data_IF_653066060846
#
_entry.id   IF_653066060846
#
_cell.length_a   1.000
_cell.length_b   1.000
_cell.length_c   1.000
_cell.angle_alpha   90.00
_cell.angle_beta   90.00
_cell.angle_gamma   90.00
#
_symmetry.space_group_name_H-M   'P 1'
#
loop_
_entity.id
_entity.type
_entity.pdbx_description
1 polymer ?
#
# COMPACT_ATOMS: atom_id res chain seq x y z
N UNK A 1 37.18 13.58 4.64
CA UNK A 1 35.84 14.30 4.84
C UNK A 1 34.84 14.11 3.60
N UNK A 2 33.94 13.21 3.59
CA UNK A 2 32.95 12.66 2.71
C UNK A 2 31.74 13.57 2.42
N UNK A 3 31.60 14.35 1.39
CA UNK A 3 30.89 15.59 0.52
C UNK A 3 29.11 14.41 0.48
N UNK A 4 28.31 15.00 1.14
CA UNK A 4 26.68 14.65 1.18
C UNK A 4 26.23 15.12 -0.35
N UNK A 5 25.82 14.03 -1.27
CA UNK A 5 25.17 14.02 -2.21
C UNK A 5 23.75 14.41 -1.70
N UNK A 6 22.85 15.45 -2.12
CA UNK A 6 22.04 15.31 -2.04
C UNK A 6 21.58 15.06 -3.40
N UNK A 7 20.13 14.28 -3.26
CA UNK A 7 19.84 13.86 -4.57
C UNK A 7 18.83 14.97 -5.22
N UNK A 8 18.70 15.36 -6.09
CA UNK A 8 17.40 16.56 -6.30
C UNK A 8 15.64 15.77 -6.19
N UNK A 9 15.09 16.41 -5.94
CA UNK A 9 13.47 16.57 -5.94
C UNK A 9 12.61 15.73 -7.16
N UNK A 10 12.24 14.57 -7.06
CA UNK A 10 11.22 14.17 -8.36
C UNK A 10 10.85 15.01 -8.87
N UNK A 11 11.05 15.83 -10.64
CA UNK A 11 10.52 16.25 -11.20
C UNK A 11 9.04 16.21 -11.45
N UNK A 12 8.06 16.99 -10.87
CA UNK A 12 6.61 17.22 -11.08
C UNK A 12 6.52 16.51 -12.32
N UNK A 13 5.55 16.24 -12.88
CA UNK A 13 4.72 15.48 -13.69
C UNK A 13 3.65 16.11 -14.39
N UNK A 14 3.35 17.07 -15.44
CA UNK A 14 2.40 17.82 -15.70
C UNK A 14 0.79 17.26 -15.87
N UNK A 15 0.80 16.02 -15.32
CA UNK A 15 -0.87 15.66 -14.91
C UNK A 15 -1.08 15.80 -13.64
N UNK A 16 0.00 16.27 -12.52
CA UNK A 16 -0.27 16.33 -11.07
C UNK A 16 -0.96 17.86 -10.85
N UNK A 17 -0.93 18.85 -11.75
CA UNK A 17 -1.96 20.04 -11.39
C UNK A 17 -3.40 19.74 -11.35
N UNK A 18 -3.83 18.94 -11.97
CA UNK A 18 -5.71 19.00 -12.31
C UNK A 18 -6.33 18.26 -11.11
N UNK A 19 -5.60 17.20 -10.97
CA UNK A 19 -5.41 16.70 -9.19
C UNK A 19 -5.62 17.18 -8.26
N UNK A 20 -4.54 18.14 -7.85
CA UNK A 20 -4.14 18.50 -6.51
C UNK A 20 -4.95 19.36 -6.05
N UNK A 21 -5.88 19.92 -6.45
CA UNK A 21 -7.39 20.52 -5.43
C UNK A 21 -8.27 19.31 -5.08
N UNK A 22 -8.05 18.04 -5.52
CA UNK A 22 -9.41 16.67 -5.04
C UNK A 22 -8.13 16.25 -4.19
N UNK A 23 -6.87 16.42 -3.85
CA UNK A 23 -5.89 15.66 -2.94
C UNK A 23 -5.81 16.38 -1.70
N UNK A 24 -5.82 17.90 -2.16
CA UNK A 24 -6.07 19.14 -1.05
C UNK A 24 -7.40 18.73 0.02
N UNK A 25 -8.32 18.57 -0.86
CA UNK A 25 -9.80 18.09 -0.29
C UNK A 25 -9.69 17.05 0.70
N UNK A 26 -9.08 15.76 -0.13
CA UNK A 26 -8.65 14.63 0.58
C UNK A 26 -8.25 14.62 1.77
N UNK A 27 -7.39 15.39 2.01
CA UNK A 27 -6.53 15.50 3.43
C UNK A 27 -7.32 16.20 4.31
N UNK A 28 -8.21 17.30 3.54
CA UNK A 28 -8.92 18.34 4.50
C UNK A 28 -10.10 17.01 5.25
N UNK A 29 -10.62 16.18 4.56
CA UNK A 29 -11.31 15.18 4.72
C UNK A 29 -10.53 14.24 6.07
N UNK A 30 -9.44 13.78 5.76
CA UNK A 30 -8.68 13.26 6.65
C UNK A 30 -8.32 13.79 7.96
N UNK A 31 -7.99 14.81 7.59
CA UNK A 31 -8.00 15.28 9.09
C UNK A 31 -8.96 16.54 9.90
N UNK A 32 -9.81 16.22 9.54
CA UNK A 32 -11.13 16.72 10.28
C UNK A 32 -12.00 15.93 10.42
N UNK A 33 -12.24 15.07 10.08
CA UNK A 33 -12.92 13.62 9.96
C UNK A 33 -12.32 12.05 10.47
N UNK A 34 -11.35 11.78 9.69
CA UNK A 34 -10.78 10.24 9.81
C UNK A 34 -9.74 10.40 11.05
N UNK A 35 -8.65 10.96 11.15
CA UNK A 35 -7.67 10.92 11.97
C UNK A 35 -8.63 11.46 13.87
N UNK A 36 -9.52 12.37 13.41
CA UNK A 36 -10.00 12.77 14.90
C UNK A 36 -11.23 11.58 15.07
N UNK A 37 -11.95 10.24 14.60
CA UNK A 37 -12.18 9.20 14.62
C UNK A 37 -11.28 8.10 15.48
N UNK A 38 -10.22 8.41 14.48
CA UNK A 38 -9.14 7.42 15.37
C UNK A 38 -8.37 7.21 16.38
N UNK A 39 -8.27 8.97 17.03
CA UNK A 39 -7.82 9.19 18.09
C UNK A 39 -8.81 9.38 19.07
N UNK A 40 -9.76 9.26 18.53
CA UNK A 40 -10.81 9.12 20.47
C UNK A 40 -11.09 7.43 20.04
N UNK A 41 -11.49 6.77 19.29
CA UNK A 41 -12.04 5.10 19.08
C UNK A 41 -10.90 4.36 19.52
N UNK A 42 -9.69 4.45 18.43
CA UNK A 42 -9.05 3.65 18.22
C UNK A 42 -9.44 1.95 17.45
N UNK A 43 -10.78 2.23 17.01
CA UNK A 43 -10.85 1.11 16.03
C UNK A 43 -10.45 0.35 15.40
N UNK A 44 -10.89 -0.41 14.83
CA UNK A 44 -9.72 -1.03 13.71
C UNK A 44 -10.35 -0.79 12.11
N UNK A 45 -11.57 -0.37 12.07
CA UNK A 45 -12.28 -0.03 10.96
C UNK A 45 -11.42 2.16 10.64
N UNK A 46 -11.38 2.40 11.90
CA UNK A 46 -10.74 3.61 11.64
C UNK A 46 -9.02 3.41 11.33
N UNK A 47 -8.35 2.45 11.55
CA UNK A 47 -7.21 2.19 11.07
C UNK A 47 -6.88 1.67 9.89
N UNK A 48 -7.89 1.10 9.46
CA UNK A 48 -7.58 0.03 8.01
C UNK A 48 -7.78 1.79 6.69
N UNK A 49 -8.98 2.23 7.32
CA UNK A 49 -9.34 3.54 6.43
C UNK A 49 -8.35 4.41 6.88
N UNK A 50 -7.90 5.16 7.36
CA UNK A 50 -6.86 5.65 7.93
C UNK A 50 -5.42 5.40 6.87
N UNK A 51 -5.07 3.92 6.95
CA UNK A 51 -4.04 3.48 5.93
C UNK A 51 -4.52 3.50 4.77
N UNK A 52 -5.51 2.99 4.51
CA UNK A 52 -6.21 2.95 3.14
C UNK A 52 -5.66 4.28 2.54
N UNK A 53 -6.29 5.33 3.29
CA UNK A 53 -6.61 6.57 2.04
C UNK A 53 -4.67 7.49 2.39
N UNK A 54 -3.91 7.67 3.33
CA UNK A 54 -2.85 7.95 3.42
C UNK A 54 -1.88 7.06 2.55
N UNK A 55 -2.00 5.82 2.34
CA UNK A 55 -1.24 5.06 0.88
C UNK A 55 -1.56 5.62 -0.45
N UNK A 56 -2.85 5.82 -0.82
CA UNK A 56 -3.17 6.11 -1.73
C UNK A 56 -2.84 7.42 -2.47
N UNK A 57 -2.91 8.62 -0.80
CA UNK A 57 -2.33 9.91 -1.34
C UNK A 57 -0.70 9.54 -1.53
N UNK A 58 0.35 8.88 -0.92
CA UNK A 58 1.56 8.44 -1.22
C UNK A 58 1.57 7.79 -2.71
N UNK A 59 0.71 6.73 -3.17
CA UNK A 59 1.01 6.36 -4.48
C UNK A 59 1.05 7.99 -5.73
N UNK A 60 -0.19 8.72 -5.05
CA UNK A 60 0.04 9.88 -6.00
C UNK A 60 1.20 10.85 -6.12
N UNK A 61 2.08 10.85 -5.00
CA UNK A 61 2.94 11.74 -4.61
C UNK A 61 2.55 13.04 -3.81
N UNK A 62 1.39 12.52 -2.82
CA UNK A 62 1.03 13.90 -2.17
C UNK A 62 1.96 13.62 -0.95
N UNK A 63 2.36 14.67 -0.42
CA UNK A 63 3.06 14.61 1.11
C UNK A 63 2.34 14.10 1.86
N UNK A 64 1.93 13.53 2.93
CA UNK A 64 1.05 13.15 3.95
C UNK A 64 1.82 13.54 4.89
N UNK A 65 2.79 13.90 5.04
CA UNK A 65 3.88 14.33 6.71
C UNK A 65 3.42 13.83 7.76
N UNK A 66 3.38 13.85 8.70
CA UNK A 66 3.21 13.06 10.37
C UNK A 66 2.35 12.21 10.41
N UNK A 67 1.19 12.38 9.91
CA UNK A 67 0.13 11.29 9.97
C UNK A 67 0.24 9.97 9.79
N UNK A 68 0.95 9.27 9.65
CA UNK A 68 1.96 7.94 9.95
C UNK A 68 1.60 7.72 10.86
N UNK A 69 2.62 8.77 12.06
CA UNK A 69 3.00 8.62 13.11
C UNK A 69 1.28 8.69 14.45
N UNK A 70 0.44 9.40 13.83
CA UNK A 70 -0.51 8.85 14.60
C UNK A 70 -1.03 7.97 14.62
N UNK A 71 -0.75 7.57 13.22
CA UNK A 71 -1.88 5.75 12.94
C UNK A 71 -0.58 4.64 14.00
N UNK A 72 0.68 4.72 13.64
CA UNK A 72 1.38 4.01 14.68
C UNK A 72 1.13 4.07 15.71
N UNK A 73 0.74 5.17 16.34
CA UNK A 73 0.30 5.17 17.75
C UNK A 73 -0.80 4.92 18.59
N UNK A 74 -1.41 3.93 17.66
CA UNK A 74 -2.48 3.33 17.69
C UNK A 74 -2.26 1.64 17.71
N UNK A 75 -1.29 1.28 16.64
CA UNK A 75 -1.18 0.08 16.15
C UNK A 75 0.01 -0.56 16.35
N UNK A 76 0.79 0.28 17.09
CA UNK A 76 2.63 -0.14 17.32
C UNK A 76 2.15 -1.08 18.19
N UNK A 77 1.78 -1.13 19.38
CA UNK A 77 0.66 -2.14 20.50
C UNK A 77 0.70 -3.44 19.92
N UNK A 78 0.00 -3.67 18.47
CA UNK A 78 -0.69 -4.66 18.07
C UNK A 78 0.29 -5.57 17.07
N UNK A 79 1.36 -4.95 17.56
CA UNK A 79 2.67 -5.70 15.98
C UNK A 79 2.77 -7.30 16.05
N UNK A 80 2.55 -7.83 17.33
CA UNK A 80 2.14 -9.35 17.47
C UNK A 80 1.46 -9.76 17.79
N UNK A 81 -0.09 -9.45 17.17
CA UNK A 81 -1.22 -10.10 17.50
C UNK A 81 -1.39 -11.27 16.48
N UNK A 82 -1.25 -11.18 15.23
CA UNK A 82 -1.54 -11.68 14.64
C UNK A 82 -3.28 -12.80 14.22
N UNK A 83 -3.61 -11.75 14.36
CA UNK A 83 -5.60 -12.80 15.14
C UNK A 83 -5.97 -12.75 13.55
N UNK A 84 -5.73 -11.64 12.91
CA UNK A 84 -6.54 -11.05 10.96
C UNK A 84 -5.34 -10.63 10.21
N UNK A 85 -4.96 -11.55 9.38
CA UNK A 85 -3.95 -10.65 8.62
C UNK A 85 -4.07 -9.31 7.33
N UNK A 86 -5.44 -9.22 7.36
CA UNK A 86 -5.60 -8.19 7.13
C UNK A 86 -5.83 -6.36 8.21
N UNK A 87 -5.83 -7.10 8.91
CA UNK A 87 -5.52 -6.03 9.99
C UNK A 87 -3.66 -5.77 10.46
N UNK A 88 -3.07 -7.05 10.02
CA UNK A 88 -1.65 -7.28 10.74
C UNK A 88 -0.84 -6.05 9.27
N UNK A 89 -1.69 -6.22 8.33
CA UNK A 89 -0.75 -5.44 6.55
C UNK A 89 -0.89 -3.83 7.10
N UNK A 90 -2.05 -3.68 7.57
CA UNK A 90 -2.53 -2.50 7.91
C UNK A 90 -1.41 -1.67 9.10
N UNK A 91 -1.40 -2.39 10.06
CA UNK A 91 -0.19 -2.23 11.19
C UNK A 91 0.74 -2.34 10.34
N UNK A 92 1.11 -3.06 9.45
CA UNK A 92 2.77 -2.68 8.95
C UNK A 92 2.40 -1.92 7.82
N UNK A 93 1.67 -1.08 7.43
CA UNK A 93 1.29 -0.15 6.77
C UNK A 93 1.99 1.37 7.48
N UNK A 94 1.24 1.10 8.51
CA UNK A 94 1.52 2.32 9.98
C UNK A 94 3.08 2.42 10.14
N UNK A 95 3.48 1.36 10.47
CA UNK A 95 4.87 1.51 11.18
C UNK A 95 5.94 1.61 9.27
N UNK A 96 5.85 1.38 8.57
CA UNK A 96 6.45 1.92 7.01
C UNK A 96 6.48 3.26 6.82
N UNK A 97 5.28 3.54 6.47
CA UNK A 97 4.86 5.00 6.97
C UNK A 97 5.50 5.74 7.57
N UNK A 98 5.25 5.53 8.89
CA UNK A 98 5.82 6.06 10.21
C UNK A 98 7.74 6.18 9.93
N UNK A 99 7.91 5.09 9.52
CA UNK A 99 9.46 4.76 9.57
C UNK A 99 10.10 3.63 10.36
N UNK A 100 8.94 3.61 11.43
CA UNK A 100 9.53 2.52 12.30
C UNK A 100 9.80 1.56 12.54
N UNK A 101 11.09 1.19 12.19
CA UNK A 101 12.30 -0.01 11.80
C UNK A 101 11.92 -1.52 12.65
N UNK A 102 11.74 -0.96 14.08
CA UNK A 102 11.42 -1.43 14.94
C UNK A 102 10.19 -2.43 15.29
N UNK A 103 9.45 -2.05 15.04
CA UNK A 103 7.63 -1.74 14.80
C UNK A 103 7.55 -3.24 13.59
N UNK A 104 8.38 -2.39 12.52
CA UNK A 104 7.88 -3.16 11.17
C UNK A 104 8.42 -4.53 11.01
N UNK A 105 9.87 -4.56 11.96
CA UNK A 105 10.89 -6.42 12.13
C UNK A 105 10.01 -6.79 12.73
N UNK A 106 9.40 -6.28 13.75
CA UNK A 106 8.63 -7.44 14.96
C UNK A 106 7.79 -7.67 14.65
N UNK A 107 7.11 -7.10 13.72
CA UNK A 107 5.54 -7.36 13.06
C UNK A 107 6.01 -8.55 12.13
N UNK A 108 6.87 -8.66 11.00
CA UNK A 108 7.21 -9.47 10.27
C UNK A 108 7.88 -10.61 10.78
N UNK A 109 8.74 -10.41 11.59
CA UNK A 109 9.57 -11.48 12.62
C UNK A 109 8.53 -13.03 12.98
N UNK A 110 7.31 -11.96 13.95
CA UNK A 110 6.15 -12.53 14.79
C UNK A 110 5.10 -13.17 13.87
N UNK A 111 4.97 -12.32 12.75
CA UNK A 111 4.29 -12.96 11.64
C UNK A 111 4.77 -14.25 11.27
N UNK A 112 6.13 -14.55 10.52
CA UNK A 112 6.54 -15.51 10.84
C UNK A 112 6.71 -16.72 11.11
N UNK A 113 7.09 -16.27 12.47
CA UNK A 113 7.20 -17.53 13.59
C UNK A 113 5.77 -18.08 13.64
N UNK A 114 4.46 -17.16 13.64
CA UNK A 114 3.32 -18.03 13.51
C UNK A 114 3.23 -18.76 12.30
N UNK A 115 3.80 -18.24 11.58
CA UNK A 115 3.60 -18.96 10.14
C UNK A 115 4.34 -20.83 10.23
N UNK A 116 4.93 -20.54 10.62
CA UNK A 116 5.99 -21.76 11.15
C UNK A 116 5.17 -22.78 11.82
N UNK A 117 4.41 -22.77 13.03
CA UNK A 117 3.57 -23.39 13.99
C UNK A 117 2.30 -23.17 14.01
N UNK A 118 1.37 -23.11 12.84
CA UNK A 118 0.25 -22.03 12.76
C UNK A 118 -1.22 -23.36 13.38
N UNK A 119 -0.90 -24.59 13.65
CA UNK A 119 -1.74 -25.42 14.17
C UNK A 119 -3.05 -25.72 13.36
N UNK A 120 -4.12 -25.16 14.16
CA UNK A 120 -5.59 -25.10 13.08
C UNK A 120 -5.85 -23.79 12.82
N UNK A 121 -5.20 -22.48 13.07
CA UNK A 121 -5.78 -20.96 12.97
C UNK A 121 -5.17 -21.13 11.31
N UNK A 122 -6.30 -20.92 10.91
CA UNK A 122 -6.69 -20.30 9.32
C UNK A 122 -5.86 -19.32 8.76
N UNK A 123 -5.47 -18.22 9.48
CA UNK A 123 -4.84 -16.87 9.57
C UNK A 123 -3.29 -17.10 9.39
N UNK A 124 -2.96 -18.07 10.42
CA UNK A 124 -1.67 -18.66 10.55
C UNK A 124 -1.10 -19.01 9.32
N UNK A 125 -2.23 -20.35 9.00
CA UNK A 125 -1.80 -21.21 7.76
C UNK A 125 -1.83 -20.44 6.51
N UNK A 126 -2.51 -19.12 6.52
CA UNK A 126 -2.29 -18.42 5.36
C UNK A 126 -1.08 -17.12 4.87
N UNK A 127 -0.73 -17.27 6.52
CA UNK A 127 0.62 -15.77 6.67
C UNK A 127 1.61 -16.46 5.73
N UNK A 128 1.89 -17.91 5.93
CA UNK A 128 2.79 -18.36 4.53
C UNK A 128 2.73 -18.09 3.13
N UNK A 129 1.57 -18.23 3.03
CA UNK A 129 1.25 -18.13 1.28
C UNK A 129 1.23 -16.89 0.72
N UNK A 130 -0.07 -16.35 1.66
CA UNK A 130 -0.67 -14.96 1.18
C UNK A 130 0.16 -13.60 2.15
N UNK A 131 -0.11 -14.01 3.62
CA UNK A 131 0.39 -12.86 4.26
C UNK A 131 1.67 -12.35 4.16
N UNK A 132 2.80 -12.68 4.38
CA UNK A 132 3.96 -12.68 4.45
C UNK A 132 4.81 -12.26 2.96
N UNK A 133 4.26 -13.00 1.83
CA UNK A 133 4.43 -12.31 0.55
C UNK A 133 3.61 -10.81 0.48
N UNK A 134 2.60 -10.55 0.55
CA UNK A 134 1.53 -9.29 0.73
C UNK A 134 2.47 -8.54 1.71
N UNK A 135 2.87 -8.67 2.81
CA UNK A 135 3.71 -7.79 3.94
C UNK A 135 5.51 -7.56 3.33
N UNK A 136 5.54 -8.19 2.72
CA UNK A 136 6.88 -8.04 2.13
C UNK A 136 6.80 -6.76 0.72
N UNK A 137 5.98 -7.19 -0.28
CA UNK A 137 5.64 -6.61 -0.60
C UNK A 137 5.50 -4.93 -0.75
N UNK A 138 5.21 -4.91 0.35
CA UNK A 138 5.02 -3.24 0.97
C UNK A 138 5.87 -3.03 1.17
N UNK A 139 7.08 -3.75 2.02
CA UNK A 139 8.74 -3.30 2.17
C UNK A 139 9.33 -3.50 0.99
N UNK A 140 9.00 -4.08 0.23
CA UNK A 140 9.86 -3.68 -1.51
C UNK A 140 9.39 -2.04 -1.48
N UNK A 141 7.99 -2.00 -1.85
CA UNK A 141 7.48 -0.80 -1.89
C UNK A 141 8.13 0.28 -1.71
N UNK A 142 7.80 0.72 -0.21
CA UNK A 142 8.60 1.65 0.76
C UNK A 142 10.06 1.56 0.25
N UNK A 143 10.98 0.68 -0.06
CA UNK A 143 12.72 0.55 -0.27
C UNK A 143 12.50 1.34 -2.03
N UNK A 144 11.60 1.30 -2.83
CA UNK A 144 11.78 1.85 -4.69
C UNK A 144 12.16 0.71 -5.00
N UNK A 145 11.61 -0.66 -5.30
CA UNK A 145 11.92 -2.08 -6.08
C UNK A 145 10.41 -2.57 -6.34
N UNK A 146 9.73 -1.95 -7.36
CA UNK A 146 8.78 -2.11 -8.00
C UNK A 146 8.68 -3.35 -8.83
N UNK A 147 9.92 -3.88 -9.52
CA UNK A 147 9.94 -5.35 -10.14
C UNK A 147 9.74 -6.22 -8.94
N UNK A 148 10.35 -6.42 -7.54
CA UNK A 148 10.04 -7.01 -6.37
C UNK A 148 8.79 -7.08 -5.89
N UNK A 149 7.78 -5.88 -5.84
CA UNK A 149 6.68 -5.57 -5.55
C UNK A 149 5.89 -6.45 -6.76
N UNK A 150 5.76 -6.67 -7.71
CA UNK A 150 5.12 -7.04 -8.89
C UNK A 150 5.21 -8.86 -8.42
N UNK A 151 6.68 -9.25 -8.67
CA UNK A 151 7.27 -10.83 -8.30
C UNK A 151 5.91 -11.10 -7.33
N UNK A 152 6.33 -10.36 -6.05
CA UNK A 152 5.54 -10.98 -4.54
C UNK A 152 3.95 -10.93 -4.66
N UNK A 153 3.23 -9.92 -4.82
CA UNK A 153 1.57 -9.52 -5.08
C UNK A 153 1.26 -10.27 -6.14
N UNK A 154 1.75 -9.99 -8.00
CA UNK A 154 1.02 -10.86 -9.09
C UNK A 154 0.54 -12.40 -8.68
N UNK A 155 1.08 -13.32 -8.06
CA UNK A 155 0.65 -14.22 -7.92
C UNK A 155 -0.06 -14.40 -7.00
N UNK A 156 -0.44 -13.57 -5.75
CA UNK A 156 -1.48 -13.72 -4.79
C UNK A 156 -2.78 -13.08 -5.29
N UNK A 157 -2.24 -12.20 -6.39
CA UNK A 157 -3.45 -11.05 -5.85
C UNK A 157 -4.49 -11.44 -6.09
N UNK A 158 -5.48 -12.69 -6.36
CA UNK A 158 -7.07 -13.41 -6.62
C UNK A 158 -7.39 -13.76 -5.11
N UNK A 159 -6.09 -14.51 -4.61
CA UNK A 159 -5.95 -14.62 -3.45
C UNK A 159 -6.35 -13.94 -1.96
N UNK A 160 -5.89 -12.63 -1.87
CA UNK A 160 -6.36 -11.76 -1.16
C UNK A 160 -7.54 -11.44 -0.46
N UNK A 161 -8.57 -11.61 -1.62
CA UNK A 161 -10.04 -12.11 -0.35
C UNK A 161 -9.98 -12.89 0.79
N UNK A 162 -8.88 -13.81 0.85
CA UNK A 162 -8.93 -14.70 1.61
C UNK A 162 -8.19 -14.20 3.46
N UNK A 163 -7.81 -13.26 3.36
CA UNK A 163 -7.26 -12.44 4.13
C UNK A 163 -8.37 -11.41 5.02
N UNK A 164 -8.98 -11.39 4.38
CA UNK A 164 -10.73 -10.68 5.05
C UNK A 164 -10.35 -9.17 4.61
N UNK A 165 -11.39 -8.63 5.25
CA UNK A 165 -11.16 -7.42 5.07
C UNK A 165 -13.11 -6.94 3.71
N UNK A 166 -13.08 -5.82 3.44
CA UNK A 166 -13.77 -5.14 2.40
C UNK A 166 -12.93 -5.03 0.67
N UNK A 167 -14.02 -5.31 -0.12
CA UNK A 167 -13.29 -5.08 -2.07
C UNK A 167 -12.86 -3.75 -1.53
N UNK A 168 -13.33 -2.58 -0.87
CA UNK A 168 -12.92 -1.07 -1.64
C UNK A 168 -11.57 -1.01 -0.65
N UNK A 169 -11.76 -1.51 0.58
CA UNK A 169 -10.48 -1.54 1.37
C UNK A 169 -9.07 -2.58 0.55
N UNK A 170 -9.26 -3.68 0.87
CA UNK A 170 -8.41 -4.60 -0.45
C UNK A 170 -8.04 -3.80 -1.45
N UNK A 171 -8.93 -3.23 -2.17
CA UNK A 171 -8.22 -2.41 -3.39
C UNK A 171 -7.11 -1.71 -3.29
N UNK A 172 -6.48 -1.46 -2.10
CA UNK A 172 -5.54 -0.35 -1.95
C UNK A 172 -3.87 -1.88 -2.81
N UNK A 173 -4.12 -2.65 -2.21
CA UNK A 173 -3.05 -3.56 -2.56
C UNK A 173 -3.13 -3.88 -3.94
N UNK A 174 -4.18 -4.35 -4.45
CA UNK A 174 -4.85 -3.79 -6.09
C UNK A 174 -3.75 -2.68 -6.51
N UNK A 175 -3.90 -1.75 -6.45
CA UNK A 175 -3.92 -0.26 -6.81
C UNK A 175 -2.13 -0.35 -6.75
N UNK A 176 -1.73 -0.85 -5.52
CA UNK A 176 -0.43 -0.98 -5.22
C UNK A 176 0.09 -1.67 -6.74
N UNK A 177 -0.09 -2.89 -6.69
CA UNK A 177 0.76 -3.95 -7.89
C UNK A 177 0.45 -3.25 -9.31
N UNK A 178 -0.47 -2.10 -9.26
CA UNK A 178 -1.03 -1.68 -10.85
C UNK A 178 0.25 -0.40 -10.76
N UNK A 179 0.59 0.74 -9.69
CA UNK A 179 1.29 1.68 -9.39
C UNK A 179 2.68 0.64 -9.96
N UNK A 180 3.47 -0.61 -8.93
CA UNK A 180 4.61 -1.30 -8.96
C UNK A 180 4.69 -1.17 -10.63
N UNK A 181 3.93 -2.22 -11.32
CA UNK A 181 3.89 -2.61 -12.72
C UNK A 181 4.32 -1.52 -13.61
N UNK A 182 3.36 -0.28 -13.44
CA UNK A 182 3.85 0.87 -14.07
C UNK A 182 5.20 1.74 -14.16
N UNK A 183 5.50 1.14 -12.92
CA UNK A 183 7.73 1.74 -12.21
C UNK A 183 8.43 0.35 -12.89
N UNK A 184 7.73 -0.27 -12.71
CA UNK A 184 8.82 -1.58 -13.48
C UNK A 184 9.83 -1.24 -14.73
N UNK A 185 11.23 -1.50 -14.64
CA UNK A 185 12.20 -1.50 -15.42
C UNK A 185 12.10 -2.79 -16.35
N UNK A 186 12.19 -4.33 -15.74
CA UNK A 186 11.83 -5.31 -16.23
C UNK A 186 10.93 -5.08 -17.26
N UNK A 187 11.59 -5.65 -18.31
CA UNK A 187 11.01 -5.99 -20.04
C UNK A 187 9.79 -6.88 -19.82
N UNK A 188 10.16 -8.19 -18.67
CA UNK A 188 9.53 -9.08 -18.39
C UNK A 188 7.97 -8.81 -17.90
N UNK A 189 7.62 -7.65 -16.85
CA UNK A 189 6.89 -7.02 -16.67
C UNK A 189 5.82 -5.90 -17.23
N UNK A 190 6.80 -5.82 -18.79
CA UNK A 190 5.88 -5.07 -19.66
C UNK A 190 4.66 -5.18 -20.21
N UNK A 191 3.84 -5.73 -19.70
CA UNK A 191 2.55 -6.18 -20.36
C UNK A 191 1.66 -6.04 -19.38
N UNK A 192 2.30 -6.43 -17.54
CA UNK A 192 1.61 -6.49 -16.31
C UNK A 192 0.51 -5.35 -16.40
N UNK A 193 1.29 -4.35 -16.54
CA UNK A 193 0.22 -3.20 -16.26
C UNK A 193 -1.00 -2.82 -17.07
N UNK A 194 -0.64 -3.46 -18.25
CA UNK A 194 -1.42 -3.00 -19.24
C UNK A 194 -2.37 -3.76 -18.94
N UNK A 195 -2.31 -5.47 -18.66
CA UNK A 195 -3.82 -6.34 -18.31
C UNK A 195 -4.28 -6.15 -17.33
N UNK A 196 -3.45 -5.74 -15.76
CA UNK A 196 -4.08 -5.29 -14.73
C UNK A 196 -5.32 -4.20 -15.32
N UNK A 197 -4.58 -2.80 -15.80
CA UNK A 197 -5.85 -1.71 -15.54
C UNK A 197 -6.64 -2.36 -17.21
N UNK A 198 -6.72 -3.15 -18.10
CA UNK A 198 -8.09 -3.99 -18.94
C UNK A 198 -8.62 -4.29 -17.97
N UNK A 199 -8.00 -4.94 -17.11
CA UNK A 199 -8.91 -6.13 -16.35
C UNK A 199 -9.82 -5.06 -15.16
N UNK A 200 -9.26 -4.78 -14.73
CA UNK A 200 -9.54 -3.31 -13.79
C UNK A 200 -10.80 -2.63 -14.33
N UNK A 201 -10.65 -2.19 -15.72
CA UNK A 201 -11.61 -0.91 -16.35
C UNK A 201 -12.88 -1.60 -16.36
N UNK A 202 -12.68 -3.01 -17.03
CA UNK A 202 -13.92 -3.96 -17.10
C UNK A 202 -14.73 -4.54 -15.85
N UNK A 203 -14.08 -4.50 -14.66
CA UNK A 203 -14.42 -4.89 -13.07
C UNK A 203 -14.89 -3.39 -12.70
N UNK A 204 -14.50 -1.86 -12.71
CA UNK A 204 -14.96 -1.07 -12.37
C UNK A 204 -15.12 0.27 -13.65
N UNK A 205 -16.04 -0.73 -14.44
CA UNK A 205 -16.42 0.91 -15.70
C UNK A 205 -16.46 2.40 -14.95
N UNK A 206 -16.10 3.48 -16.01
CA UNK A 206 -16.16 4.83 -15.32
C UNK A 206 -15.36 5.05 -14.12
N UNK A 207 -14.71 4.19 -13.19
CA UNK A 207 -13.76 4.75 -12.57
C UNK A 207 -13.05 5.78 -13.04
N UNK A 208 -12.68 6.95 -12.44
CA UNK A 208 -12.35 8.26 -12.57
C UNK A 208 -10.34 8.23 -12.23
N UNK A 209 -10.28 7.30 -11.28
CA UNK A 209 -8.75 6.19 -10.87
C UNK A 209 -8.36 5.44 -11.89
N UNK A 210 -9.06 4.84 -12.34
CA UNK A 210 -8.88 3.83 -13.22
C UNK A 210 -8.74 4.39 -14.75
N UNK A 211 -9.31 5.49 -15.38
CA UNK A 211 -9.27 6.46 -16.13
C UNK A 211 -7.60 7.36 -16.11
N UNK A 212 -7.23 7.67 -14.65
CA UNK A 212 -6.41 8.34 -14.31
C UNK A 212 -5.04 7.32 -14.36
N UNK A 213 -5.02 6.27 -14.25
CA UNK A 213 -3.80 5.41 -14.67
C UNK A 213 -3.55 4.77 -15.63
N UNK A 214 -5.18 4.57 -16.50
CA UNK A 214 -4.35 4.21 -18.45
C UNK A 214 -3.98 5.77 -18.93
N UNK A 215 -4.22 6.86 -18.34
CA UNK A 215 -3.83 7.60 -18.73
C UNK A 215 -2.07 7.78 -18.27
N UNK A 216 -1.74 7.70 -17.08
CA UNK A 216 -0.47 7.59 -16.75
C UNK A 216 0.42 6.20 -17.41
N UNK A 217 -0.18 5.59 -17.97
CA UNK A 217 0.24 4.02 -18.48
C UNK A 217 0.67 4.53 -19.75
N UNK A 218 -0.29 5.58 -20.57
CA UNK A 218 0.26 5.55 -22.03
C UNK A 218 0.95 6.67 -21.85
N UNK A 219 1.15 7.54 -20.78
CA UNK A 219 2.74 8.47 -21.02
C UNK A 219 3.92 8.04 -20.69
N UNK A 220 3.91 6.87 -20.02
CA UNK A 220 5.07 6.03 -19.39
C UNK A 220 5.45 5.24 -20.87
N UNK A 221 4.34 4.82 -21.16
CA UNK A 221 5.01 3.60 -22.84
C UNK A 221 5.24 5.20 -24.27
N UNK A 222 4.62 5.73 -24.02
CA UNK A 222 4.96 7.16 -25.10
C UNK A 222 6.09 7.97 -25.04
N UNK A 223 6.79 7.72 -23.96
CA UNK A 223 8.30 7.71 -23.21
C UNK A 223 9.16 6.58 -23.83
N UNK A 224 9.10 4.97 -24.47
CA UNK A 224 9.75 4.26 -24.64
C UNK A 224 10.22 3.89 -25.72
#
# INVERSE_FOLDING_TARGET
MSQHHISPPPRVNPGTSFFQGEYEAALTIYDDHILPSLRVSGAMLDVVDSCSMLYRLQMEGVSVGERWQDVLSVTQKHSRDHILLFNDVHFLMASLGAGDSRTTQELLTTLRDASESPGENYQHLLARDVGLPLCQALVEAQSGNPDGVVELLQPIRYRLVQIGGSNAQRDVFNQLLIHAALNCSSGIHKNVARSLLMERDALKPNSPLTARLIRRAAAVHLLQ
#
